data_IF_594992594334
#
_entry.id   IF_594992594334
#
_cell.length_a   1.000
_cell.length_b   1.000
_cell.length_c   1.000
_cell.angle_alpha   90.00
_cell.angle_beta   90.00
_cell.angle_gamma   90.00
#
_symmetry.space_group_name_H-M   'P 1'
#
loop_
_entity.id
_entity.type
_entity.pdbx_description
1 polymer ?
#
# COMPACT_ATOMS: atom_id res chain seq x y z
N UNK A 1 7.14 18.68 -14.89
CA UNK A 1 6.74 17.59 -14.25
C UNK A 1 5.95 17.13 -13.51
N UNK A 2 4.97 16.08 -13.26
CA UNK A 2 4.23 16.22 -12.43
C UNK A 2 4.24 15.54 -11.04
N UNK A 3 3.53 15.93 -9.83
CA UNK A 3 3.91 15.44 -8.96
C UNK A 3 3.50 13.90 -8.41
N UNK A 4 3.56 13.19 -7.63
CA UNK A 4 3.52 12.25 -7.06
C UNK A 4 1.88 11.84 -6.58
N UNK A 5 1.30 13.32 -6.13
CA UNK A 5 -0.34 13.29 -5.93
C UNK A 5 -1.34 13.07 -7.28
N UNK A 6 -0.37 13.65 -7.76
CA UNK A 6 -1.19 14.07 -9.43
C UNK A 6 -1.09 12.32 -10.15
N UNK A 7 -0.20 11.30 -10.14
CA UNK A 7 -0.14 10.08 -10.68
C UNK A 7 -0.58 9.08 -10.05
N UNK A 8 -0.40 9.40 -8.52
CA UNK A 8 -0.77 8.05 -7.40
C UNK A 8 -2.29 7.93 -7.84
N UNK A 9 -2.49 6.41 -7.10
CA UNK A 9 -3.62 5.95 -6.74
C UNK A 9 -4.38 6.50 -5.78
N UNK A 10 -5.15 7.04 -5.21
CA UNK A 10 -5.98 7.86 -4.30
C UNK A 10 -6.75 7.15 -3.62
N UNK A 11 -7.09 5.97 -4.07
CA UNK A 11 -7.76 5.07 -3.54
C UNK A 11 -7.43 3.87 -2.65
N UNK A 12 -6.77 3.67 -1.48
CA UNK A 12 -6.20 2.71 -0.72
C UNK A 12 -6.80 1.87 0.17
N UNK A 13 -6.64 0.93 -0.29
CA UNK A 13 -7.00 -0.27 1.13
C UNK A 13 -5.84 -0.43 2.14
N UNK A 14 -6.76 -0.09 3.40
CA UNK A 14 -5.57 -0.45 4.37
C UNK A 14 -6.17 -1.14 5.70
N UNK A 15 -5.54 -1.59 6.49
CA UNK A 15 -5.97 -2.05 7.61
C UNK A 15 -5.88 -1.41 8.34
N UNK A 16 -6.15 -2.11 10.06
CA UNK A 16 -5.93 -1.35 11.17
C UNK A 16 -4.72 -2.56 12.05
N UNK A 17 -4.00 -1.83 12.67
CA UNK A 17 -2.66 -2.45 13.11
C UNK A 17 -3.88 -3.61 13.91
N UNK A 18 -4.70 -3.19 14.63
CA UNK A 18 -5.41 -4.64 15.45
C UNK A 18 -6.42 -5.40 15.17
N UNK A 19 -6.49 -5.02 13.53
CA UNK A 19 -7.25 -6.21 12.62
C UNK A 19 -6.84 -7.66 13.23
N UNK A 20 -7.66 -8.51 13.69
CA UNK A 20 -7.49 -10.01 13.42
C UNK A 20 -6.42 -10.29 12.33
N UNK A 21 -5.89 -11.36 11.96
CA UNK A 21 -4.85 -11.07 11.30
C UNK A 21 -5.38 -12.50 10.12
N UNK A 22 -6.52 -12.83 10.67
CA UNK A 22 -7.26 -14.02 9.83
C UNK A 22 -8.29 -13.18 8.75
N UNK A 23 -9.01 -12.13 9.49
CA UNK A 23 -9.63 -11.49 8.75
C UNK A 23 -8.99 -10.65 7.53
N UNK A 24 -7.41 -9.68 8.22
CA UNK A 24 -6.26 -9.18 7.21
C UNK A 24 -7.08 -10.26 5.95
N UNK A 25 -5.72 -11.23 6.17
CA UNK A 25 -5.67 -12.26 4.88
C UNK A 25 -7.05 -12.69 4.01
N UNK A 26 -8.13 -12.45 4.83
CA UNK A 26 -9.41 -12.37 4.03
C UNK A 26 -9.41 -11.55 3.31
N UNK A 27 -9.42 -10.29 3.64
CA UNK A 27 -9.55 -9.08 2.75
C UNK A 27 -8.59 -9.34 1.59
N UNK A 28 -7.67 -9.52 1.70
CA UNK A 28 -6.71 -9.31 1.10
C UNK A 28 -6.80 -10.24 -0.10
N UNK A 29 -7.33 -11.41 0.09
CA UNK A 29 -7.20 -12.23 -0.89
C UNK A 29 -8.70 -12.28 -1.59
N UNK A 30 -9.91 -11.34 -1.08
CA UNK A 30 -10.67 -11.65 -1.80
C UNK A 30 -10.49 -10.12 -2.67
N UNK A 31 -9.77 -9.22 -2.48
CA UNK A 31 -9.73 -8.06 -3.37
C UNK A 31 -8.24 -8.66 -4.44
N UNK A 32 -7.74 -10.10 -4.13
CA UNK A 32 -6.58 -10.02 -5.17
C UNK A 32 -5.18 -8.89 -4.80
N UNK A 33 -4.95 -8.08 -3.31
CA UNK A 33 -3.83 -7.55 -3.28
C UNK A 33 -2.51 -8.54 -2.52
N UNK A 34 -1.47 -7.97 -3.03
CA UNK A 34 -0.47 -8.51 -2.80
C UNK A 34 -0.14 -7.92 -0.71
N UNK A 35 -0.37 -7.05 -0.88
CA UNK A 35 -0.50 -6.49 0.50
C UNK A 35 -1.21 -5.25 0.54
N UNK A 36 -0.92 -4.40 2.20
CA UNK A 36 -1.80 -3.00 2.08
C UNK A 36 -0.99 -2.73 3.25
N UNK A 37 -1.09 -1.15 3.45
CA UNK A 37 -0.58 -0.59 4.52
C UNK A 37 -1.22 -1.07 5.43
N UNK A 38 -0.64 -0.94 7.05
CA UNK A 38 -1.44 -1.09 8.30
C UNK A 38 -1.00 0.32 8.87
N UNK A 39 -2.04 0.93 9.85
CA UNK A 39 -2.48 1.75 10.26
C UNK A 39 -2.61 2.11 11.89
N UNK A 40 -1.98 2.55 12.79
CA UNK A 40 -2.75 3.00 13.87
C UNK A 40 -4.16 3.21 14.42
N UNK A 41 -4.43 3.37 15.35
CA UNK A 41 -5.53 4.32 15.63
C UNK A 41 -5.78 5.30 15.54
N UNK A 42 -4.26 5.99 16.10
CA UNK A 42 -4.09 7.18 15.56
C UNK A 42 -4.37 7.56 14.03
N UNK A 43 -4.33 6.98 12.71
CA UNK A 43 -4.05 7.28 11.18
C UNK A 43 -3.12 6.75 11.01
N UNK A 44 -1.58 6.40 11.65
CA UNK A 44 -0.68 6.71 10.53
C UNK A 44 0.00 5.29 10.56
N UNK A 45 0.53 5.97 9.14
CA UNK A 45 0.99 4.10 8.35
C UNK A 45 2.51 3.97 9.49
N UNK A 46 2.19 2.45 9.84
CA UNK A 46 2.94 2.33 10.85
C UNK A 46 3.75 0.55 10.64
N UNK A 47 3.10 0.14 9.10
CA UNK A 47 3.65 -1.05 8.94
C UNK A 47 2.95 -1.55 7.35
N UNK A 48 3.19 -2.63 7.00
CA UNK A 48 2.85 -3.34 5.69
C UNK A 48 2.46 -4.53 5.98
N UNK A 49 1.18 -5.14 5.50
CA UNK A 49 1.29 -6.39 5.61
C UNK A 49 1.04 -6.99 4.31
N UNK A 50 1.91 -8.15 3.63
CA UNK A 50 2.14 -8.74 3.03
C UNK A 50 1.69 -10.40 2.57
N UNK A 51 1.33 -10.76 1.62
CA UNK A 51 1.33 -12.09 1.30
C UNK A 51 2.82 -12.72 1.55
N UNK A 52 3.80 -12.18 2.26
CA UNK A 52 4.65 -13.04 2.43
C UNK A 52 4.51 -13.15 4.01
N UNK A 53 4.04 -12.25 4.61
CA UNK A 53 4.15 -12.08 5.46
C UNK A 53 2.96 -13.11 6.36
N UNK A 54 2.01 -13.03 5.37
CA UNK A 54 0.97 -14.00 6.05
C UNK A 54 1.08 -15.71 5.55
N UNK A 55 2.02 -15.40 4.95
CA UNK A 55 3.00 -17.05 4.57
C UNK A 55 3.46 -17.64 5.65
N UNK A 56 4.46 -16.34 6.26
CA UNK A 56 5.49 -16.89 7.52
C UNK A 56 4.24 -17.46 8.24
N UNK A 57 3.15 -16.50 8.46
CA UNK A 57 3.03 -17.20 9.84
C UNK A 57 1.44 -18.41 10.01
N UNK A 58 1.69 -18.81 8.37
CA UNK A 58 0.59 -19.47 8.20
C UNK A 58 0.59 -20.49 8.95
N UNK A 59 1.39 -21.29 9.30
CA UNK A 59 1.96 -22.43 10.43
C UNK A 59 1.34 -22.36 11.42
N UNK A 60 1.58 -21.33 12.34
CA UNK A 60 1.44 -21.33 13.43
C UNK A 60 -0.37 -21.21 13.86
N UNK A 61 -1.30 -20.59 12.52
CA UNK A 61 -2.36 -20.70 12.88
C UNK A 61 -2.59 -18.97 12.92
N UNK A 62 -3.62 -18.19 12.25
CA UNK A 62 -3.69 -17.01 12.75
C UNK A 62 -4.48 -16.58 13.85
N UNK A 63 -4.77 -17.89 14.99
CA UNK A 63 -6.04 -17.19 15.87
C UNK A 63 -5.49 -16.79 17.32
N UNK A 64 -5.86 -15.20 17.20
CA UNK A 64 -5.45 -14.48 18.53
C UNK A 64 -4.38 -13.67 17.81
N UNK A 65 -3.89 -13.83 16.64
CA UNK A 65 -2.73 -12.77 15.84
C UNK A 65 -3.70 -11.85 15.49
N UNK A 66 -2.98 -10.30 15.78
CA UNK A 66 -3.22 -9.29 14.77
C UNK A 66 -2.45 -9.18 14.06
N UNK A 67 -2.79 -7.94 12.82
CA UNK A 67 -2.57 -7.40 11.81
C UNK A 67 -0.67 -6.95 12.57
N UNK A 68 -0.51 -6.18 13.41
CA UNK A 68 1.16 -5.75 14.35
C UNK A 68 1.29 -6.71 14.68
N UNK A 69 0.90 -8.15 15.30
CA UNK A 69 1.86 -9.40 15.43
C UNK A 69 2.33 -10.08 13.89
N UNK A 70 1.88 -9.17 12.85
CA UNK A 70 2.86 -10.44 11.64
C UNK A 70 3.41 -9.29 10.21
N UNK A 71 3.14 -7.67 10.73
CA UNK A 71 3.24 -6.74 9.94
C UNK A 71 4.72 -6.68 9.91
N UNK A 72 5.08 -6.22 8.39
CA UNK A 72 7.18 -5.63 8.18
C UNK A 72 6.45 -3.92 9.24
N UNK A 73 7.53 -3.78 10.16
CA UNK A 73 7.38 -2.10 10.49
C UNK A 73 7.93 -1.19 9.18
N UNK A 74 8.65 -1.96 8.42
CA UNK A 74 9.68 -0.64 7.36
C UNK A 74 8.53 -0.21 6.55
N UNK A 75 8.45 1.22 6.00
CA UNK A 75 7.18 1.71 5.26
C UNK A 75 8.50 2.43 4.76
N UNK A 76 8.15 2.30 3.38
CA UNK A 76 8.88 3.62 2.39
C UNK A 76 7.39 4.57 1.52
N UNK A 77 8.03 6.36 2.00
CA UNK A 77 6.90 6.37 1.49
C UNK A 77 7.69 7.65 0.54
N UNK A 78 6.45 8.57 -0.04
CA UNK A 78 7.12 9.92 -0.54
C UNK A 78 5.74 10.90 0.10
N UNK A 79 5.70 12.07 -0.32
CA UNK A 79 4.85 13.00 0.22
C UNK A 79 4.36 13.36 -1.35
N UNK A 80 2.78 13.92 -1.41
CA UNK A 80 2.19 13.95 -2.97
C UNK A 80 2.48 15.24 -2.70
N UNK A 81 3.09 16.06 -2.34
CA UNK A 81 3.56 17.11 -3.22
C UNK A 81 4.72 17.14 -3.85
N UNK A 82 5.53 15.96 -3.57
CA UNK A 82 6.92 15.34 -4.03
C UNK A 82 6.74 15.00 -5.58
N UNK A 83 8.09 15.86 -6.26
CA UNK A 83 8.22 15.36 -7.60
C UNK A 83 8.18 13.87 -8.13
N UNK A 84 7.46 13.64 -9.37
CA UNK A 84 7.69 12.43 -9.59
C UNK A 84 8.75 11.29 -9.60
N UNK A 85 9.93 12.53 -9.78
CA UNK A 85 11.23 11.95 -10.00
C UNK A 85 11.54 11.87 -8.72
N UNK A 86 10.78 12.08 -7.18
CA UNK A 86 11.32 11.85 -6.19
C UNK A 86 11.10 10.24 -5.96
N UNK A 87 9.68 9.96 -6.44
CA UNK A 87 9.33 8.28 -6.18
C UNK A 87 10.25 7.74 -6.61
N UNK A 88 10.49 8.20 -8.05
CA UNK A 88 11.13 7.15 -8.84
C UNK A 88 12.76 6.78 -8.32
N UNK A 89 13.06 7.88 -7.39
CA UNK A 89 14.68 7.98 -7.60
C UNK A 89 14.29 6.75 -5.88
N UNK A 90 13.26 6.90 -5.35
CA UNK A 90 13.13 6.34 -3.67
C UNK A 90 13.04 4.70 -4.05
N UNK A 91 12.17 4.41 -5.46
CA UNK A 91 12.12 3.09 -5.95
C UNK A 91 13.09 2.35 -5.94
N UNK A 92 13.98 3.41 -6.88
CA UNK A 92 15.15 2.40 -7.40
C UNK A 92 16.41 2.20 -6.44
N UNK A 93 16.31 3.19 -5.50
CA UNK A 93 17.20 3.07 -4.52
C UNK A 93 17.12 1.99 -3.31
N UNK A 94 15.35 2.24 -2.60
CA UNK A 94 15.18 0.74 -1.85
C UNK A 94 14.91 -0.52 -2.42
N UNK A 95 14.92 -0.15 -3.97
CA UNK A 95 14.64 -1.85 -4.36
C UNK A 95 12.91 -1.92 -4.36
N UNK A 96 12.03 -1.06 -4.16
CA UNK A 96 10.84 -1.30 -3.88
C UNK A 96 9.59 -0.99 -5.39
N UNK A 97 8.53 -1.88 -5.46
CA UNK A 97 8.04 -0.97 -6.39
C UNK A 97 6.76 -0.39 -6.22
N UNK A 98 6.70 -0.31 -4.90
CA UNK A 98 5.14 0.80 -4.61
C UNK A 98 5.61 1.81 -2.95
N UNK A 99 5.48 2.41 -2.99
CA UNK A 99 5.35 3.76 -1.93
C UNK A 99 4.48 3.80 -1.27
N UNK A 100 4.00 4.62 -0.04
CA UNK A 100 2.41 5.22 0.94
C UNK A 100 3.19 6.72 0.31
N UNK A 101 1.53 6.82 0.33
CA UNK A 101 1.93 8.65 -0.41
C UNK A 101 1.24 9.30 0.89
N UNK A 102 1.85 10.34 1.80
CA UNK A 102 1.35 10.78 2.64
C UNK A 102 1.04 12.30 2.28
N UNK A 103 0.31 12.80 3.08
CA UNK A 103 -0.06 14.45 3.07
C UNK A 103 1.27 15.32 3.79
N UNK A 104 0.69 16.62 3.90
CA UNK A 104 1.85 17.29 4.86
C UNK A 104 1.84 17.09 6.51
N UNK A 105 0.33 16.16 6.71
CA UNK A 105 0.21 15.45 8.25
C UNK A 105 0.69 14.39 8.40
N UNK A 106 1.68 14.03 7.97
CA UNK A 106 1.65 12.27 7.61
C UNK A 106 0.43 11.40 7.58
N UNK A 107 -0.97 11.52 6.63
CA UNK A 107 -1.67 10.66 6.88
C UNK A 107 -1.74 10.30 5.17
N UNK A 108 -2.21 9.09 5.26
CA UNK A 108 -2.00 8.04 3.92
C UNK A 108 -3.32 8.98 2.81
N UNK A 109 -2.47 9.24 2.09
CA UNK A 109 -3.43 9.76 1.10
C UNK A 109 -3.45 8.62 -0.30
N UNK A 110 -2.65 8.26 -0.33
CA UNK A 110 -2.37 7.05 -1.30
C UNK A 110 -1.19 6.45 -1.54
N UNK A 111 -1.34 5.39 -3.02
CA UNK A 111 -0.03 4.67 -3.14
C UNK A 111 0.31 4.95 -4.85
N UNK A 112 1.81 5.15 -4.80
CA UNK A 112 2.31 5.12 -6.22
C UNK A 112 2.82 3.45 -6.08
N UNK A 113 3.28 3.15 -7.44
CA UNK A 113 3.58 1.94 -7.83
C UNK A 113 4.35 2.25 -8.93
N UNK A 114 5.58 1.29 -9.38
CA UNK A 114 6.30 1.29 -10.56
C UNK A 114 5.55 0.99 -11.77
N UNK A 115 3.98 0.55 -11.64
CA UNK A 115 3.30 0.55 -12.87
C UNK A 115 2.84 2.05 -13.39
N UNK A 116 2.16 2.86 -12.13
CA UNK A 116 2.06 4.27 -12.41
C UNK A 116 2.73 5.08 -13.04
N UNK A 117 4.24 5.06 -12.53
CA UNK A 117 5.12 5.69 -13.21
C UNK A 117 5.46 5.26 -14.75
N UNK A 118 5.50 4.21 -14.95
CA UNK A 118 5.29 3.79 -16.25
C UNK A 118 4.32 3.97 -17.29
N UNK A 119 3.13 4.31 -16.66
CA UNK A 119 2.14 4.75 -17.56
C UNK A 119 1.85 6.20 -17.96
N UNK A 120 2.50 6.76 -16.61
CA UNK A 120 2.72 8.11 -16.81
C UNK A 120 3.80 8.44 -18.07
N UNK A 121 4.96 7.69 -18.09
CA UNK A 121 6.18 7.91 -18.61
C UNK A 121 5.63 7.74 -20.40
N UNK A 122 4.51 6.41 -20.41
CA UNK A 122 4.18 6.17 -22.10
C UNK A 122 3.10 7.43 -22.37
N UNK A 123 2.52 7.85 -21.19
CA UNK A 123 1.44 8.64 -22.09
C UNK A 123 -0.34 8.02 -21.63
N UNK A 124 0.03 6.68 -21.15
CA UNK A 124 -1.25 6.42 -20.43
C UNK A 124 -1.92 6.47 -19.31
N UNK A 125 -3.05 7.62 -19.63
CA UNK A 125 -3.82 7.69 -18.36
C UNK A 125 -4.15 6.65 -17.34
N UNK A 126 -4.48 6.84 -16.07
CA UNK A 126 -5.14 6.11 -15.14
C UNK A 126 -6.19 5.48 -15.66
N UNK A 127 -6.54 4.18 -15.53
CA UNK A 127 -7.79 3.94 -15.66
C UNK A 127 -8.51 3.65 -14.30
N UNK A 128 -9.57 4.38 -13.90
CA UNK A 128 -10.14 4.49 -12.61
C UNK A 128 -10.90 3.29 -11.99
N UNK A 129 -11.43 2.95 -12.99
CA UNK A 129 -12.30 1.51 -12.53
C UNK A 129 -11.40 0.08 -12.68
N UNK A 130 -10.28 0.63 -12.74
CA UNK A 130 -9.15 -0.64 -12.76
C UNK A 130 -9.39 -0.78 -11.39
N UNK A 131 -9.52 0.27 -10.71
CA UNK A 131 -9.53 -0.20 -8.83
C UNK A 131 -10.74 -1.12 -8.17
N UNK A 132 -12.02 -1.26 -9.06
CA UNK A 132 -12.85 -2.28 -8.73
C UNK A 132 -13.03 -3.69 -9.57
N UNK A 133 -11.80 -3.59 -10.68
CA UNK A 133 -11.80 -4.51 -11.50
C UNK A 133 -10.69 -5.34 -10.51
N UNK A 134 -10.12 -4.77 -9.80
CA UNK A 134 -8.95 -5.34 -9.21
C UNK A 134 -8.91 -5.76 -7.92
N UNK A 135 -9.87 -4.81 -7.35
CA UNK A 135 -10.74 -4.76 -5.94
C UNK A 135 -12.10 -5.46 -5.79
N UNK A 136 -12.33 -6.63 -6.16
CA UNK A 136 -13.74 -7.15 -5.56
C UNK A 136 -14.31 -6.69 -4.64
N UNK A 137 -15.94 -6.12 -4.59
CA UNK A 137 -16.60 -5.84 -3.33
C UNK A 137 -16.49 -6.58 -2.24
N UNK A 138 -16.26 -6.28 -1.17
CA UNK A 138 -15.90 -7.12 0.17
C UNK A 138 -17.43 -6.95 0.72
#
# INVERSE_FOLDING_TARGET
MRTVGEVMEPQVFWVPTDMALERAAAELAARQFSGAPACSPEGRVVGVITLTDLTEHYGGAYEGRLVKDAMTPEVFSVKQADPLEEAIRRMAFEGVHRLVVLDDHERLVGIITSMDVLRELAGYPRQPQRVFAVAPPT
#
